data_IF_730722814212
#
_entry.id   IF_730722814212
#
_cell.length_a   1.000
_cell.length_b   1.000
_cell.length_c   1.000
_cell.angle_alpha   90.00
_cell.angle_beta   90.00
_cell.angle_gamma   90.00
#
_symmetry.space_group_name_H-M   'P 1'
#
loop_
_entity.id
_entity.type
_entity.pdbx_description
1 polymer ?
#
# COMPACT_ATOMS: atom_id res chain seq x y z
N UNK A 1 -4.25 -0.78 -14.19
CA UNK A 1 -4.98 -2.01 -12.72
C UNK A 1 -6.09 -1.19 -12.71
N UNK A 2 -6.19 -2.65 -12.01
CA UNK A 2 -8.49 -2.48 -11.47
C UNK A 2 -7.52 -1.79 -10.19
N UNK A 3 -8.76 -0.47 -9.77
CA UNK A 3 -8.52 0.23 -8.19
C UNK A 3 -9.42 -0.34 -7.24
N UNK A 4 -8.39 -0.31 -5.74
CA UNK A 4 -7.19 0.37 -5.80
C UNK A 4 -6.27 -0.72 -6.42
N UNK A 5 -5.34 -0.08 -6.78
CA UNK A 5 -4.37 -0.61 -6.90
C UNK A 5 -3.17 -1.02 -5.92
N UNK A 6 -2.54 -2.64 -6.28
CA UNK A 6 -1.90 -3.28 -4.99
C UNK A 6 -0.13 -3.55 -5.72
N UNK A 7 0.88 -3.09 -4.46
CA UNK A 7 1.73 -3.79 -4.88
C UNK A 7 2.85 -4.39 -3.96
N UNK A 8 3.13 -5.31 -4.75
CA UNK A 8 4.09 -6.16 -3.28
C UNK A 8 5.83 -6.21 -3.12
N UNK A 9 6.28 -5.54 -2.20
CA UNK A 9 7.65 -5.31 -2.64
C UNK A 9 8.37 -6.69 -1.72
N UNK A 10 8.91 -8.14 -2.17
CA UNK A 10 9.17 -8.96 -1.76
C UNK A 10 10.63 -8.54 -1.41
N UNK A 11 11.55 -7.58 -1.77
CA UNK A 11 12.81 -7.34 -1.60
C UNK A 11 13.37 -5.77 -0.75
N UNK A 12 12.57 -4.90 -0.85
CA UNK A 12 12.57 -3.86 -0.22
C UNK A 12 13.27 -2.72 -1.16
N UNK A 13 13.12 -3.11 -2.46
CA UNK A 13 13.95 -1.97 -3.72
C UNK A 13 13.11 -0.87 -4.07
N UNK A 14 11.83 -0.88 -3.51
CA UNK A 14 10.42 0.22 -4.04
C UNK A 14 10.69 1.88 -3.16
N UNK A 15 10.63 2.51 -3.61
CA UNK A 15 9.88 3.81 -2.99
C UNK A 15 8.59 3.86 -2.02
N UNK A 16 8.48 3.52 -1.34
CA UNK A 16 7.00 2.99 -0.80
C UNK A 16 6.03 3.97 -0.05
N UNK A 17 7.38 5.39 -0.05
CA UNK A 17 6.64 6.63 0.21
C UNK A 17 5.78 7.57 -0.69
N UNK A 18 6.62 7.20 -2.02
CA UNK A 18 6.23 7.79 -3.39
C UNK A 18 5.27 7.09 -4.04
N UNK A 19 5.22 5.37 -3.76
CA UNK A 19 3.99 4.27 -4.55
C UNK A 19 3.14 4.65 -3.61
N UNK A 20 2.56 4.89 -2.16
CA UNK A 20 1.16 5.17 -1.24
C UNK A 20 1.29 6.90 -1.86
N UNK A 21 2.11 8.33 -2.22
CA UNK A 21 1.33 9.66 -2.68
C UNK A 21 0.63 9.15 -3.97
N UNK A 22 1.16 8.30 -4.39
CA UNK A 22 0.51 8.06 -6.10
C UNK A 22 -0.76 7.43 -6.18
N UNK A 23 -1.70 6.50 -4.75
CA UNK A 23 -2.19 6.01 -4.35
C UNK A 23 -2.04 4.53 -4.36
N UNK A 24 -1.12 3.75 -4.70
CA UNK A 24 -0.68 2.81 -4.43
C UNK A 24 -0.79 1.85 -2.69
N UNK A 25 -1.73 1.17 -2.81
CA UNK A 25 -1.15 0.03 -1.34
C UNK A 25 -0.06 -1.08 -1.34
N UNK A 26 0.62 -0.35 -0.58
CA UNK A 26 2.45 -1.07 -0.66
C UNK A 26 2.31 -1.93 0.24
N UNK A 27 2.92 -3.25 0.38
CA UNK A 27 2.95 -3.91 1.34
C UNK A 27 4.52 -4.75 0.70
N UNK A 28 5.27 -5.04 1.96
CA UNK A 28 7.03 -5.41 1.92
C UNK A 28 7.03 -6.56 3.17
N UNK A 29 7.93 -7.20 2.61
CA UNK A 29 8.08 -8.22 3.70
C UNK A 29 9.15 -7.53 4.68
N UNK A 30 9.17 -7.87 5.97
CA UNK A 30 9.69 -6.98 6.99
C UNK A 30 9.08 -5.57 7.42
N UNK A 31 8.12 -4.85 6.85
CA UNK A 31 7.58 -4.15 7.37
C UNK A 31 6.10 -3.86 7.87
N UNK A 32 5.62 -3.46 8.92
CA UNK A 32 4.60 -3.49 9.65
C UNK A 32 3.59 -3.24 8.24
N UNK A 33 1.96 -3.59 7.99
CA UNK A 33 1.14 -3.20 7.38
C UNK A 33 0.52 -2.40 8.24
N UNK A 34 0.67 -1.43 7.97
CA UNK A 34 -0.07 -0.40 8.57
C UNK A 34 -1.80 -0.45 7.82
N UNK A 35 -2.40 -1.17 8.74
CA UNK A 35 -3.94 -0.95 8.71
C UNK A 35 -4.45 0.08 8.45
N UNK A 36 -4.67 0.48 6.71
CA UNK A 36 -5.41 1.77 6.29
C UNK A 36 -6.32 1.22 6.52
N UNK A 37 -7.49 1.84 7.57
CA UNK A 37 -8.66 2.37 7.44
C UNK A 37 -9.31 3.14 6.39
N UNK A 38 -9.65 2.04 5.70
CA UNK A 38 -10.05 3.28 4.62
C UNK A 38 -11.59 3.96 5.33
N UNK A 39 -11.24 5.47 5.55
CA UNK A 39 -12.44 6.21 6.00
C UNK A 39 -13.65 6.10 4.67
N UNK A 40 -14.42 4.99 4.68
CA UNK A 40 -15.21 5.18 3.99
C UNK A 40 -16.48 4.48 4.02
N UNK A 41 -16.63 3.02 5.17
CA UNK A 41 -17.54 2.64 5.14
C UNK A 41 -17.66 2.53 6.33
N UNK A 42 -18.52 3.17 7.40
CA UNK A 42 -19.00 2.98 8.67
C UNK A 42 -20.46 2.56 8.57
N UNK A 43 -20.76 1.27 9.09
CA UNK A 43 -22.32 0.88 9.22
C UNK A 43 -22.36 0.86 10.77
#
# INVERSE_FOLDING_TARGET
>A
MTKPARIFDGRIILNHKQLSQIGFIVEAIGIASESFTMNGYVE
#
